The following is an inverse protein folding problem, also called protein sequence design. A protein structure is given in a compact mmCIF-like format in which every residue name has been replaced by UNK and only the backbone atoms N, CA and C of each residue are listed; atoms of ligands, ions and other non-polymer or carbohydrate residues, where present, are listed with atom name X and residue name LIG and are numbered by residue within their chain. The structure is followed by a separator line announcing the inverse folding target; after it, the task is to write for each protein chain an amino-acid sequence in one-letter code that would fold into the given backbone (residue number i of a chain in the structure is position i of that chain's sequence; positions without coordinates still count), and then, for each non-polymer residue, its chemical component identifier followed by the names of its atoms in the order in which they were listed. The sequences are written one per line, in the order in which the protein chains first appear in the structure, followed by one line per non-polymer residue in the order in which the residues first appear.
data_IF_259177704569
#
_entry.id   IF_259177704569
#
_cell.length_a   1.000
_cell.length_b   1.000
_cell.length_c   1.000
_cell.angle_alpha   90.00
_cell.angle_beta   90.00
_cell.angle_gamma   90.00
#
_symmetry.space_group_name_H-M   'P 1'
#
loop_
_entity.id
_entity.type
_entity.pdbx_description
1 polymer ?
#
# COMPACT_ATOMS: atom_id res chain seq x y z
N UNK A 1 -1.75 18.12 -27.38
CA UNK A 1 -3.07 17.23 -27.11
C UNK A 1 -4.49 17.21 -28.01
N UNK A 2 -4.27 16.55 -28.76
CA UNK A 2 -6.10 16.49 -29.87
C UNK A 2 -7.40 16.13 -28.79
N UNK A 3 -8.01 16.84 -29.59
CA UNK A 3 -8.95 16.77 -29.00
C UNK A 3 -9.86 16.01 -28.49
N UNK A 4 -9.68 14.71 -29.03
CA UNK A 4 -10.36 13.70 -28.75
C UNK A 4 -9.66 13.21 -27.43
N UNK A 5 -8.31 12.96 -27.23
CA UNK A 5 -7.48 12.72 -26.18
C UNK A 5 -7.71 13.56 -25.05
N UNK A 6 -8.31 14.79 -25.54
CA UNK A 6 -9.35 15.87 -24.06
C UNK A 6 -9.90 15.04 -23.47
N UNK A 7 -11.10 15.30 -24.81
CA UNK A 7 -12.38 14.88 -24.03
C UNK A 7 -12.13 13.50 -23.98
N UNK A 8 -11.63 12.50 -23.93
CA UNK A 8 -11.36 10.94 -22.91
C UNK A 8 -10.82 11.42 -21.57
N UNK A 9 -9.78 12.15 -21.81
CA UNK A 9 -9.21 12.98 -19.96
C UNK A 9 -10.69 13.58 -19.10
N UNK A 10 -11.13 14.19 -19.92
CA UNK A 10 -12.32 14.71 -19.12
C UNK A 10 -13.67 14.14 -18.50
N UNK A 11 -13.73 12.77 -18.96
CA UNK A 11 -14.58 11.30 -19.00
C UNK A 11 -13.85 11.01 -17.90
N UNK A 12 -12.50 10.64 -17.75
CA UNK A 12 -12.42 10.16 -16.65
C UNK A 12 -12.02 10.29 -15.44
N UNK A 13 -11.78 12.22 -15.60
CA UNK A 13 -12.07 12.98 -14.09
C UNK A 13 -13.16 12.69 -13.84
N UNK A 14 -14.43 13.18 -14.88
CA UNK A 14 -15.93 12.97 -14.49
C UNK A 14 -16.41 11.61 -13.17
N UNK A 15 -15.62 10.71 -14.00
CA UNK A 15 -15.97 9.48 -13.61
C UNK A 15 -15.24 9.39 -12.19
N UNK A 16 -13.92 9.70 -11.66
CA UNK A 16 -13.45 9.68 -10.91
C UNK A 16 -14.21 10.00 -9.54
N UNK A 17 -15.03 11.51 -9.77
CA UNK A 17 -15.28 12.03 -9.01
C UNK A 17 -16.65 11.55 -8.76
N UNK A 18 -17.39 10.51 -9.60
CA UNK A 18 -19.05 9.99 -9.71
C UNK A 18 -19.20 8.49 -9.06
N UNK A 19 -17.51 8.27 -9.01
CA UNK A 19 -17.46 6.20 -9.11
C UNK A 19 -17.07 6.18 -7.89
N UNK A 20 -16.85 7.07 -6.46
CA UNK A 20 -16.51 6.73 -5.38
C UNK A 20 -15.25 5.89 -5.01
N UNK A 21 -14.61 5.91 -5.81
CA UNK A 21 -13.22 5.37 -6.29
C UNK A 21 -12.34 6.05 -5.68
N UNK A 22 -11.03 5.46 -5.25
CA UNK A 22 -9.92 5.37 -4.77
C UNK A 22 -9.37 6.63 -5.87
N UNK A 23 -9.19 6.13 -6.81
CA UNK A 23 -8.31 6.72 -8.35
C UNK A 23 -9.05 6.10 -9.47
N UNK A 24 -8.60 6.53 -10.47
CA UNK A 24 -8.92 6.32 -11.79
C UNK A 24 -7.75 6.26 -12.81
N UNK A 25 -6.85 5.41 -13.97
CA UNK A 25 -6.26 5.95 -14.57
C UNK A 25 -6.35 6.18 -16.10
N UNK A 26 -6.43 7.28 -16.52
CA UNK A 26 -6.35 7.52 -18.08
C UNK A 26 -5.03 7.59 -18.16
N UNK A 27 -5.20 6.56 -19.58
CA UNK A 27 -3.50 6.28 -20.77
C UNK A 27 -3.53 7.28 -21.93
N UNK A 28 -2.52 7.73 -22.42
CA UNK A 28 -3.00 8.89 -23.55
C UNK A 28 -2.54 7.78 -24.05
N UNK A 29 -2.35 8.06 -25.66
CA UNK A 29 -1.97 7.35 -27.02
C UNK A 29 -0.63 7.05 -27.33
N UNK A 30 0.37 7.62 -26.75
CA UNK A 30 1.34 7.67 -26.43
C UNK A 30 1.92 6.63 -25.10
N UNK A 31 1.19 5.88 -24.88
CA UNK A 31 1.10 5.05 -23.27
C UNK A 31 1.86 5.85 -22.36
N UNK A 32 1.84 6.92 -22.08
CA UNK A 32 1.88 8.20 -20.94
C UNK A 32 0.32 7.85 -20.09
N UNK A 33 0.78 7.29 -18.86
CA UNK A 33 -0.54 6.68 -17.59
C UNK A 33 -0.59 8.22 -16.59
N UNK A 34 -1.18 8.65 -16.25
CA UNK A 34 -2.12 9.64 -15.57
C UNK A 34 -3.35 9.14 -14.22
N UNK A 35 -2.58 8.92 -12.76
CA UNK A 35 -3.49 8.32 -12.24
C UNK A 35 -4.40 10.21 -11.40
N UNK A 36 -5.89 9.84 -11.37
CA UNK A 36 -7.09 10.79 -11.24
C UNK A 36 -7.47 10.47 -10.06
N UNK A 37 -7.31 11.29 -8.88
CA UNK A 37 -7.78 11.10 -7.50
C UNK A 37 -8.50 12.11 -7.15
N UNK A 38 -10.02 11.79 -7.08
CA UNK A 38 -11.14 13.19 -6.41
C UNK A 38 -10.35 13.56 -4.98
N UNK A 39 -10.32 14.80 -4.54
CA UNK A 39 -9.82 15.30 -4.08
C UNK A 39 -11.51 15.49 -2.52
N UNK A 40 -11.53 14.43 -1.31
CA UNK A 40 -12.18 14.14 -0.57
C UNK A 40 -12.57 15.68 0.50
N UNK A 41 -11.39 16.63 0.57
CA UNK A 41 -11.85 18.15 1.16
C UNK A 41 -12.54 19.00 0.45
N UNK A 42 -12.15 18.90 -1.00
CA UNK A 42 -12.61 19.88 -2.23
C UNK A 42 -13.40 19.44 -3.12
N UNK A 43 -15.05 18.95 -2.98
CA UNK A 43 -15.87 18.19 -3.73
C UNK A 43 -15.51 18.92 -5.31
N UNK A 44 -14.97 18.29 -6.13
CA UNK A 44 -15.07 18.74 -7.43
C UNK A 44 -13.44 19.12 -7.94
N UNK A 45 -12.47 18.86 -7.21
CA UNK A 45 -11.44 19.00 -7.21
C UNK A 45 -10.75 17.71 -7.70
N UNK A 46 -9.55 17.99 -8.19
CA UNK A 46 -8.51 16.38 -8.24
C UNK A 46 -7.38 16.23 -7.90
N UNK A 47 -6.62 15.68 -7.92
CA UNK A 47 -5.48 15.86 -7.50
C UNK A 47 -4.90 14.50 -9.29
N UNK A 48 -3.69 14.98 -9.92
CA UNK A 48 -3.44 14.02 -10.84
C UNK A 48 -1.81 13.77 -10.30
N UNK A 49 -1.15 12.66 -11.07
CA UNK A 49 0.03 11.86 -10.75
C UNK A 49 0.12 11.55 -12.19
N UNK A 50 1.24 11.51 -12.43
CA UNK A 50 1.63 10.34 -13.76
C UNK A 50 2.49 9.39 -12.97
N UNK A 51 2.11 7.82 -13.60
CA UNK A 51 2.77 6.94 -13.19
C UNK A 51 4.19 7.01 -14.02
N UNK A 52 5.17 6.74 -13.14
CA UNK A 52 6.01 6.54 -13.85
C UNK A 52 6.36 5.05 -14.49
N UNK A 53 7.26 4.85 -15.96
CA UNK A 53 7.65 3.08 -15.76
C UNK A 53 8.93 2.94 -14.94
N UNK A 54 8.54 1.59 -14.44
CA UNK A 54 9.37 0.83 -13.38
C UNK A 54 10.83 0.48 -14.68
N UNK A 55 12.00 0.12 -14.05
CA UNK A 55 13.01 -0.34 -14.39
C UNK A 55 12.59 -1.66 -15.21
N UNK A 56 11.60 -2.45 -15.33
CA UNK A 56 10.78 -3.22 -15.98
C UNK A 56 10.13 -3.45 -17.10
N UNK A 57 9.90 -4.43 -18.19
CA UNK A 57 8.87 -4.56 -19.47
C UNK A 57 7.96 -5.74 -18.91
N UNK A 58 6.80 -5.61 -20.08
CA UNK A 58 6.29 -6.99 -20.31
C UNK A 58 6.49 -7.28 -21.88
N UNK A 59 6.26 -8.62 -22.72
CA UNK A 59 6.18 -8.83 -23.52
C UNK A 59 4.78 -9.85 -23.62
N UNK A 60 3.56 -9.16 -24.61
CA UNK A 60 2.93 -10.00 -24.73
C UNK A 60 3.44 -11.24 -25.85
N UNK A 61 3.71 -12.55 -25.62
CA UNK A 61 3.64 -13.28 -26.88
C UNK A 61 2.57 -14.41 -27.28
N UNK A 62 2.22 -14.48 -28.45
CA UNK A 62 0.99 -14.71 -28.92
C UNK A 62 1.85 -16.37 -29.24
N UNK A 63 1.08 -17.66 -28.36
CA UNK A 63 1.57 -18.42 -28.69
C UNK A 63 0.34 -19.34 -28.83
N UNK A 64 -0.13 -20.70 -29.32
CA UNK A 64 -0.90 -21.82 -29.97
C UNK A 64 -1.65 -21.86 -29.06
N UNK A 65 -0.95 -21.95 -27.60
CA UNK A 65 -2.19 -22.12 -26.56
C UNK A 65 -2.91 -21.00 -25.99
N UNK A 66 -2.92 -20.04 -26.24
CA UNK A 66 -3.23 -18.31 -25.88
C UNK A 66 -1.94 -17.14 -26.12
N UNK A 67 -2.17 -15.96 -25.48
CA UNK A 67 -1.53 -15.01 -25.00
C UNK A 67 -0.54 -15.47 -23.84
N UNK A 68 1.01 -15.54 -23.83
CA UNK A 68 1.65 -15.26 -22.62
C UNK A 68 2.62 -13.91 -22.31
N UNK A 69 2.59 -13.73 -21.10
CA UNK A 69 3.12 -12.52 -20.72
C UNK A 69 4.82 -12.83 -20.08
N UNK A 70 5.82 -12.13 -20.59
CA UNK A 70 7.29 -12.85 -20.29
C UNK A 70 7.15 -11.35 -19.52
N UNK A 71 8.12 -11.14 -18.44
CA UNK A 71 8.91 -10.20 -18.11
C UNK A 71 10.35 -10.30 -17.65
N UNK A 72 10.92 -9.14 -17.96
CA UNK A 72 12.60 -8.14 -18.01
C UNK A 72 12.84 -7.03 -17.15
N UNK A 73 13.85 -7.51 -16.66
CA UNK A 73 14.55 -6.12 -16.34
C UNK A 73 15.14 -5.39 -17.72
N UNK A 74 14.88 -3.93 -17.77
CA UNK A 74 15.15 -2.98 -18.80
C UNK A 74 17.18 -3.07 -18.97
N UNK A 75 17.21 -3.06 -20.31
CA UNK A 75 18.66 -2.55 -20.25
C UNK A 75 19.15 -1.68 -19.86
N UNK A 76 20.86 -1.60 -19.34
CA UNK A 76 21.27 0.04 -18.87
C UNK A 76 21.32 1.21 -20.01
N UNK A 77 21.26 0.78 -21.49
CA UNK A 77 20.96 1.93 -22.14
C UNK A 77 19.49 2.89 -22.69
N UNK A 78 18.57 1.73 -21.88
CA UNK A 78 17.08 2.23 -22.20
C UNK A 78 16.60 3.14 -20.65
N UNK A 79 17.65 3.03 -19.36
CA UNK A 79 17.32 3.82 -18.40
C UNK A 79 17.34 5.19 -18.01
N UNK A 80 16.40 5.72 -17.87
CA UNK A 80 16.86 7.09 -17.91
C UNK A 80 15.99 7.80 -19.57
N UNK A 81 15.59 6.92 -20.37
CA UNK A 81 15.33 7.26 -21.70
C UNK A 81 13.87 8.18 -21.50
N UNK A 82 12.71 7.81 -20.41
CA UNK A 82 11.53 8.22 -20.04
C UNK A 82 11.88 9.47 -19.61
N UNK A 83 13.11 10.04 -18.87
CA UNK A 83 13.29 11.28 -18.39
C UNK A 83 13.73 12.10 -19.66
N UNK A 84 14.46 11.87 -20.18
CA UNK A 84 14.61 12.39 -21.86
C UNK A 84 13.54 12.58 -22.58
N UNK A 85 12.71 11.63 -23.28
CA UNK A 85 11.72 11.37 -24.52
C UNK A 85 10.63 10.61 -23.72
N UNK A 86 9.72 11.51 -22.80
CA UNK A 86 8.45 10.59 -22.13
C UNK A 86 7.71 10.14 -23.35
N UNK A 87 7.03 10.89 -24.41
CA UNK A 87 6.52 10.55 -25.27
C UNK A 87 7.00 9.52 -26.45
N UNK A 88 7.79 9.46 -26.58
CA UNK A 88 8.89 8.36 -27.36
C UNK A 88 9.18 6.96 -26.61
N UNK A 89 9.17 7.14 -25.22
CA UNK A 89 9.18 6.46 -24.38
C UNK A 89 8.60 4.79 -24.82
N UNK A 90 7.75 4.45 -24.89
CA UNK A 90 7.55 3.52 -25.30
C UNK A 90 7.34 2.99 -26.78
N UNK A 91 7.82 4.03 -27.92
CA UNK A 91 8.34 3.15 -29.06
C UNK A 91 9.86 3.23 -29.06
N UNK A 92 11.01 3.40 -27.76
CA UNK A 92 12.37 3.11 -27.53
C UNK A 92 12.09 1.34 -27.24
N UNK A 93 11.08 0.98 -26.20
CA UNK A 93 10.78 0.10 -25.76
C UNK A 93 10.58 -0.75 -26.78
N UNK A 94 9.28 -0.77 -27.63
CA UNK A 94 9.61 -1.46 -28.86
C UNK A 94 9.95 -1.78 -29.87
N UNK A 95 10.66 -0.61 -30.16
CA UNK A 95 11.74 -0.13 -31.28
C UNK A 95 13.56 -1.51 -31.10
N UNK A 96 13.48 -1.38 -29.62
CA UNK A 96 14.59 -2.08 -28.79
C UNK A 96 14.52 -3.59 -28.21
N UNK A 97 13.24 -3.98 -28.15
CA UNK A 97 13.01 -5.17 -27.21
C UNK A 97 12.00 -6.15 -27.99
N UNK A 98 11.09 -5.66 -28.60
CA UNK A 98 9.76 -6.32 -29.76
C UNK A 98 8.74 -5.34 -30.05
N UNK A 99 7.89 -5.56 -30.80
CA UNK A 99 6.45 -4.63 -31.02
C UNK A 99 5.66 -4.78 -30.16
N UNK A 100 5.33 -6.01 -29.65
CA UNK A 100 5.08 -6.77 -28.32
C UNK A 100 5.40 -6.01 -27.21
N UNK A 101 6.38 -5.64 -26.73
CA UNK A 101 6.73 -5.04 -25.69
C UNK A 101 6.15 -3.46 -24.96
N UNK A 102 5.97 -3.50 -23.68
CA UNK A 102 5.51 -2.63 -23.30
C UNK A 102 5.88 -2.07 -21.68
N UNK A 103 5.79 -1.05 -21.54
CA UNK A 103 6.39 -0.72 -19.95
C UNK A 103 5.57 -1.12 -19.21
N UNK A 104 6.49 -1.72 -17.63
CA UNK A 104 5.38 -1.83 -16.49
C UNK A 104 5.77 -0.61 -15.84
N UNK A 105 4.16 0.00 -15.69
CA UNK A 105 3.55 1.16 -14.30
C UNK A 105 2.83 0.47 -13.50
N UNK A 106 3.20 1.04 -12.55
CA UNK A 106 2.16 1.03 -11.32
C UNK A 106 2.24 2.48 -10.47
N UNK A 107 1.39 2.39 -9.78
CA UNK A 107 1.01 4.20 -8.91
C UNK A 107 2.13 4.05 -8.17
N UNK A 108 2.66 5.06 -7.47
CA UNK A 108 3.94 5.99 -7.32
C UNK A 108 3.97 5.05 -6.03
N UNK A 109 4.82 4.41 -5.41
CA UNK A 109 5.28 4.24 -4.05
C UNK A 109 5.05 5.39 -3.24
N UNK A 110 5.17 6.36 -3.30
CA UNK A 110 4.50 7.72 -2.22
C UNK A 110 3.47 8.18 -2.47
N UNK A 111 2.50 7.54 -3.38
CA UNK A 111 1.13 7.74 -4.06
C UNK A 111 0.12 8.47 -2.99
N UNK A 112 -0.11 7.92 -1.76
CA UNK A 112 -0.57 8.93 -0.60
C UNK A 112 0.06 10.15 -0.20
N UNK A 113 1.30 10.09 -0.54
CA UNK A 113 1.99 11.43 0.36
C UNK A 113 1.83 12.64 -0.75
N UNK A 114 2.18 11.65 -2.39
CA UNK A 114 2.22 12.87 -3.32
C UNK A 114 1.13 13.68 -3.48
N UNK A 115 -0.60 12.66 -3.73
CA UNK A 115 -1.62 12.85 -3.48
C UNK A 115 -1.63 14.42 -2.42
N UNK A 116 -1.35 13.91 -0.93
CA UNK A 116 -1.67 14.91 0.00
C UNK A 116 -0.41 16.42 0.05
N UNK A 117 0.11 16.24 -0.70
CA UNK A 117 1.16 17.31 -0.82
C UNK A 117 0.78 17.59 -2.35
N UNK A 118 0.58 17.44 -3.42
CA UNK A 118 0.14 18.06 -4.14
C UNK A 118 -1.03 19.13 -4.28
N UNK A 119 -1.03 20.65 -4.92
CA UNK A 119 -2.28 21.05 -4.97
C UNK A 119 -3.50 20.18 -5.92
N UNK A 120 -4.50 20.14 -5.26
CA UNK A 120 -5.88 19.75 -6.30
C UNK A 120 -6.07 21.02 -7.11
N UNK A 121 -7.05 20.67 -8.25
CA UNK A 121 -6.96 21.20 -9.29
C UNK A 121 -8.20 21.00 -9.56
N UNK A 122 -8.88 22.11 -10.51
CA UNK A 122 -10.01 21.96 -11.19
C UNK A 122 -9.73 20.57 -12.60
N UNK A 123 -11.22 20.23 -13.25
CA UNK A 123 -11.14 19.50 -13.96
C UNK A 123 -10.22 19.96 -15.65
N UNK A 124 -10.52 21.19 -15.63
CA UNK A 124 -10.25 22.25 -16.48
C UNK A 124 -8.78 22.58 -16.32
N UNK A 125 -8.32 22.48 -15.44
CA UNK A 125 -6.74 23.16 -14.87
C UNK A 125 -6.25 21.45 -14.88
N UNK A 126 -6.67 20.60 -14.65
CA UNK A 126 -5.88 18.88 -14.51
C UNK A 126 -5.83 18.77 -16.58
N UNK A 127 -6.75 18.93 -17.25
CA UNK A 127 -6.63 18.70 -18.59
C UNK A 127 -5.74 19.75 -19.14
N UNK A 128 -5.70 20.98 -18.79
CA UNK A 128 -4.22 22.07 -19.39
C UNK A 128 -2.91 21.53 -18.86
N UNK A 129 -3.02 20.87 -17.62
CA UNK A 129 -1.92 20.78 -16.97
C UNK A 129 -0.76 19.23 -17.91
N UNK A 130 -1.75 18.35 -18.03
CA UNK A 130 -1.73 17.46 -18.52
C UNK A 130 -1.25 17.15 -20.00
N UNK A 131 -2.51 18.59 -20.72
CA UNK A 131 -2.02 18.81 -22.11
C UNK A 131 -0.60 19.34 -21.99
N UNK A 132 -0.09 20.41 -21.47
CA UNK A 132 1.08 21.21 -21.56
C UNK A 132 2.36 19.98 -20.88
N UNK A 133 1.86 19.34 -20.29
CA UNK A 133 3.12 17.99 -19.67
C UNK A 133 3.34 17.32 -21.43
N UNK A 134 2.45 17.01 -22.48
CA UNK A 134 2.36 16.00 -23.18
C UNK A 134 2.81 16.55 -24.34
N UNK A 135 2.36 18.02 -24.70
CA UNK A 135 3.03 19.10 -25.63
C UNK A 135 4.13 19.79 -25.70
N UNK A 136 4.58 19.74 -24.35
CA UNK A 136 6.01 20.49 -24.00
C UNK A 136 6.87 18.94 -23.93
N UNK A 137 6.38 17.20 -24.24
CA UNK A 137 7.40 16.89 -23.91
C UNK A 137 7.79 16.51 -22.67
N UNK A 138 7.45 16.39 -21.28
CA UNK A 138 8.17 17.05 -20.29
C UNK A 138 6.88 15.68 -19.13
N UNK A 139 8.08 15.15 -18.51
CA UNK A 139 7.62 14.71 -17.09
C UNK A 139 6.48 15.39 -16.70
N UNK A 140 5.16 15.31 -16.17
CA UNK A 140 4.42 15.90 -15.42
C UNK A 140 4.85 15.79 -13.79
N UNK A 141 4.98 16.79 -13.21
CA UNK A 141 5.10 17.48 -11.88
C UNK A 141 4.38 18.02 -11.10
N UNK A 142 3.20 17.03 -10.30
CA UNK A 142 2.19 18.03 -9.79
C UNK A 142 3.07 19.44 -9.19
N UNK A 143 2.03 20.05 -8.77
CA UNK A 143 2.70 21.27 -7.99
C UNK A 143 2.40 20.88 -6.76
N UNK A 144 3.66 21.18 -6.04
CA UNK A 144 3.57 20.70 -4.27
C UNK A 144 3.29 21.60 -3.55
N UNK A 145 2.16 21.50 -2.78
CA UNK A 145 2.08 22.94 -1.69
C UNK A 145 3.66 22.91 -0.43
N UNK A 146 3.55 23.80 -0.09
CA UNK A 146 4.69 23.57 0.86
C UNK A 146 4.88 22.56 2.45
N UNK A 147 5.52 22.53 2.69
CA UNK A 147 5.68 21.69 3.76
C UNK A 147 5.42 22.23 4.94
N UNK A 148 3.98 22.43 5.58
CA UNK A 148 3.98 22.29 6.53
C UNK A 148 4.44 21.63 8.36
N UNK A 149 4.79 22.36 9.04
CA UNK A 149 5.06 21.25 10.30
C UNK A 149 4.54 22.21 11.79
N UNK A 150 4.09 21.42 12.17
CA UNK A 150 3.12 21.81 13.61
C UNK A 150 3.79 21.27 14.72
N UNK A 151 4.05 21.71 15.79
CA UNK A 151 4.96 20.78 17.33
C UNK A 151 3.15 20.34 17.21
N UNK A 152 2.33 20.94 17.59
CA UNK A 152 0.53 20.73 18.54
C UNK A 152 0.43 19.57 17.27
N UNK A 153 0.48 19.36 15.79
CA UNK A 153 -0.23 18.62 15.52
C UNK A 153 0.59 16.88 15.41
N UNK A 154 1.73 17.48 15.35
CA UNK A 154 2.70 15.95 15.41
C UNK A 154 2.43 15.39 16.44
N UNK A 155 2.39 15.82 17.62
CA UNK A 155 1.90 15.77 18.98
C UNK A 155 0.38 14.82 18.96
N UNK A 156 -0.45 15.50 17.76
CA UNK A 156 -1.88 15.00 18.14
C UNK A 156 -1.59 13.71 17.17
N UNK A 157 -1.19 13.60 16.12
CA UNK A 157 -1.49 12.47 15.46
C UNK A 157 -0.49 11.40 16.16
N UNK A 158 0.61 11.44 16.91
CA UNK A 158 1.78 10.48 17.79
C UNK A 158 0.37 10.74 18.93
N UNK A 159 -0.08 11.23 19.65
CA UNK A 159 -1.16 10.74 20.60
C UNK A 159 -1.93 9.68 19.86
N UNK A 160 -2.85 10.14 18.73
CA UNK A 160 -3.48 9.13 17.79
C UNK A 160 -3.26 7.90 18.09
N UNK A 161 -2.09 7.47 16.97
CA UNK A 161 -1.91 6.54 16.65
C UNK A 161 -1.23 5.72 17.98
N UNK A 162 -0.71 6.37 19.36
CA UNK A 162 -0.53 5.70 20.78
C UNK A 162 -2.26 5.17 20.93
N UNK A 163 -3.40 6.33 20.65
CA UNK A 163 -4.67 5.71 21.22
C UNK A 163 -5.25 4.36 20.40
N UNK A 164 -5.23 4.13 19.27
CA UNK A 164 -5.02 3.11 18.45
C UNK A 164 -4.11 2.13 18.55
N UNK A 165 -3.26 1.92 18.61
CA UNK A 165 -2.55 0.83 19.34
C UNK A 165 -3.07 0.50 20.47
N UNK A 166 -3.16 1.16 21.70
CA UNK A 166 -3.80 1.21 22.87
C UNK A 166 -5.13 0.02 23.01
N UNK A 167 -5.78 0.47 22.44
CA UNK A 167 -7.15 0.05 21.59
C UNK A 167 -6.86 -0.96 21.08
N UNK A 168 -6.51 -1.04 19.83
CA UNK A 168 -5.84 -2.62 19.43
C UNK A 168 -5.36 -3.71 20.26
N UNK A 169 -4.80 -3.02 20.95
CA UNK A 169 -4.12 -3.69 22.31
C UNK A 169 -4.78 -4.46 23.16
N UNK A 170 -6.17 -3.46 23.78
CA UNK A 170 -7.31 -4.00 24.57
C UNK A 170 -7.79 -4.80 23.54
N UNK A 171 -8.27 -5.03 22.49
CA UNK A 171 -9.20 -5.68 21.90
C UNK A 171 -8.93 -6.99 21.83
N UNK A 172 -7.10 -6.86 20.97
CA UNK A 172 -6.36 -8.07 21.27
C UNK A 172 -6.55 -8.86 22.99
N UNK A 173 -6.41 -8.52 23.95
CA UNK A 173 -6.40 -8.71 25.31
C UNK A 173 -8.05 -9.73 25.49
N UNK A 174 -8.49 -8.74 25.39
CA UNK A 174 -10.31 -9.23 25.14
C UNK A 174 -10.76 -10.20 24.19
N UNK A 175 -10.62 -10.44 22.59
CA UNK A 175 -10.27 -11.40 22.31
C UNK A 175 -9.66 -12.64 22.76
N UNK A 176 -8.50 -12.62 23.66
CA UNK A 176 -7.83 -14.12 24.19
C UNK A 176 -8.38 -14.21 25.43
N UNK A 177 -9.42 -13.36 26.25
CA UNK A 177 -9.54 -13.63 27.31
C UNK A 177 -10.97 -14.39 26.79
N UNK A 178 -12.02 -14.34 25.66
CA UNK A 178 -13.04 -14.50 25.19
C UNK A 178 -12.63 -15.99 24.54
N UNK A 179 -11.93 -16.25 23.91
CA UNK A 179 -10.91 -17.65 23.44
C UNK A 179 -10.94 -18.89 24.78
N UNK A 180 -10.11 -18.29 25.56
CA UNK A 180 -10.01 -18.96 27.19
C UNK A 180 -11.37 -19.46 27.68
N UNK A 181 -12.73 -19.13 26.71
CA UNK A 181 -14.10 -19.46 27.76
C UNK A 181 -14.38 -20.84 27.94
N UNK A 182 -14.82 -21.45 28.86
CA UNK A 182 -14.86 -22.84 29.33
C UNK A 182 -15.89 -23.60 28.76
N UNK A 183 -16.61 -22.87 27.61
CA UNK A 183 -17.62 -23.23 26.27
C UNK A 183 -16.47 -24.20 25.48
N UNK A 184 -15.51 -23.33 25.23
CA UNK A 184 -14.16 -23.56 24.45
C UNK A 184 -13.83 -24.98 24.62
N UNK A 185 -13.28 -26.03 23.63
CA UNK A 185 -12.95 -26.99 24.10
C UNK A 185 -11.54 -27.17 24.40
N UNK A 186 -11.24 -27.78 25.42
CA UNK A 186 -9.57 -27.84 26.12
C UNK A 186 -8.48 -27.57 24.81
N UNK A 187 -8.69 -28.30 23.81
CA UNK A 187 -7.45 -28.34 23.11
C UNK A 187 -7.38 -27.19 21.95
N UNK A 188 -8.51 -26.02 21.51
CA UNK A 188 -8.48 -24.90 21.10
C UNK A 188 -8.63 -23.60 21.87
N UNK A 189 -8.59 -24.01 23.50
CA UNK A 189 -8.43 -22.74 24.47
C UNK A 189 -7.21 -21.72 23.78
N UNK A 190 -7.71 -20.53 23.89
CA UNK A 190 -6.51 -19.24 23.61
C UNK A 190 -6.48 -19.15 22.09
N UNK A 191 -7.14 -19.86 21.09
CA UNK A 191 -6.89 -20.04 19.96
C UNK A 191 -7.81 -18.80 19.08
N UNK A 192 -7.75 -18.11 18.16
CA UNK A 192 -8.49 -17.23 17.99
C UNK A 192 -8.10 -16.65 16.48
N UNK A 193 -8.95 -16.32 15.83
CA UNK A 193 -8.88 -15.19 14.59
C UNK A 193 -8.91 -13.70 14.88
N UNK A 194 -9.15 -12.53 13.82
CA UNK A 194 -9.32 -11.60 13.84
C UNK A 194 -10.95 -11.12 14.57
N UNK A 195 -11.70 -12.26 14.00
CA UNK A 195 -13.23 -12.27 14.55
C UNK A 195 -13.57 -12.84 15.89
N UNK A 196 -12.14 -13.40 17.01
CA UNK A 196 -12.39 -13.61 18.11
C UNK A 196 -12.57 -15.03 18.21
N UNK A 197 -12.64 -15.84 18.81
CA UNK A 197 -12.71 -17.28 18.88
C UNK A 197 -12.76 -18.14 18.03
N UNK A 198 -11.87 -18.93 17.86
CA UNK A 198 -11.87 -19.84 16.04
C UNK A 198 -13.30 -20.54 16.46
N UNK A 199 -14.00 -20.37 15.12
CA UNK A 199 -15.32 -20.83 14.78
C UNK A 199 -15.06 -22.65 14.59
N UNK A 200 -16.38 -23.05 14.81
CA UNK A 200 -16.81 -24.69 14.85
C UNK A 200 -16.18 -24.86 13.61
N UNK A 201 -16.38 -25.03 12.41
CA UNK A 201 -15.67 -25.13 10.93
C UNK A 201 -14.33 -24.93 10.75
N UNK A 202 -13.56 -23.88 11.69
CA UNK A 202 -12.20 -24.06 12.03
C UNK A 202 -11.67 -25.05 12.77
N UNK A 203 -11.95 -25.50 14.10
CA UNK A 203 -12.03 -25.93 14.83
C UNK A 203 -12.06 -27.91 14.79
N UNK A 204 -13.42 -27.92 13.72
CA UNK A 204 -13.65 -29.08 13.08
C UNK A 204 -12.25 -29.79 12.24
N UNK A 205 -11.64 -28.83 11.57
CA UNK A 205 -10.65 -28.63 10.35
C UNK A 205 -9.28 -28.90 10.69
N UNK A 206 -9.32 -28.33 11.90
CA UNK A 206 -7.92 -28.55 13.08
C UNK A 206 -8.12 -29.97 13.61
N UNK A 207 -9.21 -30.33 13.64
CA UNK A 207 -9.43 -31.59 14.56
C UNK A 207 -9.17 -32.79 13.26
N UNK A 208 -9.58 -32.43 12.42
CA UNK A 208 -9.39 -33.63 11.00
C UNK A 208 -7.56 -33.77 11.10
N UNK A 209 -6.89 -32.53 10.87
CA UNK A 209 -5.53 -32.80 10.60
C UNK A 209 -5.04 -33.34 12.07
N UNK A 210 -5.42 -33.18 13.49
CA UNK A 210 -4.67 -33.64 14.55
C UNK A 210 -4.99 -35.19 14.82
N UNK A 211 -6.55 -35.83 14.09
CA UNK A 211 -6.69 -36.79 14.21
C UNK A 211 -6.07 -37.60 13.41
N UNK A 212 -5.73 -36.97 12.14
CA UNK A 212 -5.44 -37.88 10.76
C UNK A 212 -4.59 -36.94 9.86
N UNK A 213 -3.42 -37.07 10.27
CA UNK A 213 -2.20 -36.29 9.50
C UNK A 213 -2.27 -36.78 7.42
N UNK A 214 -2.47 -36.03 6.98
CA UNK A 214 -2.54 -35.83 5.54
C UNK A 214 -2.11 -34.71 4.94
N UNK A 215 -1.95 -34.89 3.48
CA UNK A 215 -1.55 -33.45 3.02
C UNK A 215 -2.80 -32.94 2.35
N UNK A 216 -3.70 -33.53 2.20
CA UNK A 216 -4.94 -33.14 1.75
C UNK A 216 -5.49 -32.46 3.20
N UNK A 217 -5.12 -32.65 4.32
CA UNK A 217 -5.74 -32.21 5.41
C UNK A 217 -5.13 -31.01 6.15
N UNK A 218 -3.82 -31.36 5.96
CA UNK A 218 -2.38 -30.38 5.82
C UNK A 218 -2.86 -28.71 5.33
N UNK A 219 -3.09 -28.86 3.78
CA UNK A 219 -3.82 -28.08 2.95
C UNK A 219 -4.77 -26.96 3.26
N UNK A 220 -5.68 -27.80 3.87
CA UNK A 220 -6.70 -27.37 4.11
C UNK A 220 -6.97 -26.52 5.94
N UNK A 221 -5.57 -26.94 6.71
CA UNK A 221 -5.53 -26.14 7.94
C UNK A 221 -4.42 -25.24 7.47
N UNK A 222 -3.56 -25.08 6.74
CA UNK A 222 -1.75 -24.69 6.52
C UNK A 222 -2.39 -23.01 6.88
N UNK A 223 -3.05 -22.54 5.95
CA UNK A 223 -3.70 -21.17 5.88
C UNK A 223 -5.04 -20.57 6.72
N UNK A 224 -5.09 -21.57 7.58
CA UNK A 224 -6.35 -20.93 8.88
C UNK A 224 -5.54 -19.84 9.76
N UNK A 225 -6.31 -18.86 10.16
CA UNK A 225 -5.33 -17.73 11.18
C UNK A 225 -6.01 -18.41 12.19
N UNK A 226 -5.11 -18.93 13.28
CA UNK A 226 -5.39 -19.19 14.52
C UNK A 226 -4.47 -18.49 15.54
N UNK A 227 -4.16 -17.39 15.31
CA UNK A 227 -3.73 -16.30 16.55
C UNK A 227 -4.12 -14.56 15.33
N UNK A 228 -4.98 -14.12 16.29
CA UNK A 228 -5.20 -12.66 15.66
C UNK A 228 -3.83 -11.78 15.76
N UNK A 229 -3.39 -11.58 16.65
CA UNK A 229 -2.38 -10.39 17.08
C UNK A 229 -1.32 -10.51 16.58
N UNK A 230 -1.28 -11.60 15.30
CA UNK A 230 0.10 -11.32 14.22
C UNK A 230 -0.36 -12.06 13.07
N UNK A 231 -1.52 -12.60 13.34
CA UNK A 231 -2.31 -12.86 11.85
C UNK A 231 -1.70 -13.98 11.59
N UNK A 232 -0.82 -15.35 12.48
CA UNK A 232 -0.35 -16.30 12.42
C UNK A 232 -1.12 -17.29 11.58
N UNK A 233 -0.56 -18.11 11.35
CA UNK A 233 -1.29 -19.50 10.43
C UNK A 233 -0.32 -20.24 11.12
N UNK A 234 -0.93 -22.01 11.07
CA UNK A 234 0.04 -23.19 11.15
C UNK A 234 0.97 -23.18 10.55
N UNK A 235 1.38 -22.92 9.33
CA UNK A 235 2.23 -22.99 8.76
C UNK A 235 3.21 -21.98 9.01
N UNK A 236 3.10 -20.71 9.10
CA UNK A 236 3.85 -19.87 9.74
C UNK A 236 4.51 -19.89 10.81
N UNK A 237 3.54 -20.47 12.07
CA UNK A 237 4.63 -20.90 13.30
C UNK A 237 5.16 -22.20 13.08
N UNK A 238 4.69 -22.89 12.26
CA UNK A 238 5.66 -24.28 12.16
C UNK A 238 7.10 -23.79 11.40
N UNK A 239 7.26 -23.09 10.55
CA UNK A 239 8.40 -22.13 9.95
C UNK A 239 9.19 -21.40 10.84
N UNK A 240 8.61 -20.67 12.17
CA UNK A 240 9.03 -20.10 13.22
C UNK A 240 9.54 -21.05 14.40
N UNK A 241 9.40 -22.47 14.56
CA UNK A 241 9.38 -23.15 15.74
C UNK A 241 10.45 -24.36 14.63
N UNK A 242 10.43 -24.51 13.84
CA UNK A 242 11.33 -26.06 13.42
C UNK A 242 11.96 -25.39 11.96
N UNK A 243 13.12 -24.96 11.70
CA UNK A 243 14.10 -24.33 10.48
C UNK A 243 13.87 -24.83 9.53
N UNK A 244 13.66 -26.64 9.61
CA UNK A 244 13.44 -27.88 8.62
C UNK A 244 12.31 -27.78 8.05
N UNK A 245 11.11 -26.64 8.20
CA UNK A 245 9.53 -26.68 7.81
C UNK A 245 9.51 -25.99 6.42
N UNK A 246 9.02 -26.56 5.43
CA UNK A 246 8.83 -26.26 4.12
C UNK A 246 8.49 -24.39 3.56
N UNK A 247 9.38 -24.13 3.09
CA UNK A 247 9.01 -22.36 3.67
C UNK A 247 8.45 -22.30 2.16
N UNK A 248 7.78 -23.29 1.08
CA UNK A 248 7.34 -22.85 -0.03
C UNK A 248 6.82 -24.34 -0.41
N UNK A 249 5.70 -24.08 -1.28
CA UNK A 249 5.03 -25.57 -2.25
C UNK A 249 6.22 -25.89 -3.16
N UNK A 250 6.07 -27.05 -3.47
CA UNK A 250 6.96 -27.66 -4.87
C UNK A 250 6.31 -26.93 -6.53
N UNK A 251 7.12 -27.22 -7.12
CA UNK A 251 6.44 -26.63 -8.45
C UNK A 251 5.04 -26.80 -9.15
N UNK A 252 4.67 -27.96 -8.45
CA UNK A 252 3.39 -28.30 -8.99
C UNK A 252 2.26 -28.04 -7.83
N UNK A 253 3.05 -27.37 -6.87
CA UNK A 253 1.35 -26.58 -5.69
C UNK A 253 1.37 -27.55 -4.42
N UNK A 254 2.32 -28.42 -4.40
CA UNK A 254 2.13 -29.19 -3.52
C UNK A 254 3.12 -29.20 -2.38
N UNK A 255 2.77 -29.58 -0.51
CA UNK A 255 3.75 -29.86 0.32
C UNK A 255 4.91 -30.31 -0.16
N UNK A 256 6.15 -30.17 0.29
CA UNK A 256 7.17 -31.07 0.31
C UNK A 256 7.12 -32.32 1.61
N UNK A 257 6.74 -31.74 2.50
CA UNK A 257 6.42 -32.55 3.99
C UNK A 257 4.91 -31.80 4.88
N UNK A 258 4.30 -33.00 5.68
CA UNK A 258 3.39 -32.04 6.63
C UNK A 258 3.79 -32.30 7.85
N UNK A 259 3.68 -31.34 8.88
CA UNK A 259 4.27 -31.73 10.59
C UNK A 259 3.57 -33.13 11.00
N UNK A 260 3.97 -33.56 12.13
CA UNK A 260 3.57 -34.42 12.55
C UNK A 260 2.99 -34.20 13.62
N UNK A 261 1.69 -34.89 14.46
CA UNK A 261 1.22 -34.74 15.54
C UNK A 261 1.82 -34.45 16.73
N UNK A 262 2.85 -34.21 17.21
CA UNK A 262 3.56 -33.57 17.99
C UNK A 262 3.96 -32.12 17.93
N UNK A 263 4.54 -31.80 16.58
CA UNK A 263 4.74 -30.80 15.94
C UNK A 263 3.02 -30.08 15.63
N UNK A 264 2.42 -30.14 15.33
CA UNK A 264 0.80 -29.91 15.45
C UNK A 264 0.56 -29.23 16.51
N UNK A 265 0.41 -30.18 17.70
CA UNK A 265 0.43 -29.57 19.34
C UNK A 265 1.33 -28.23 19.25
N UNK A 266 2.64 -28.41 19.28
CA UNK A 266 3.13 -26.99 19.45
C UNK A 266 2.72 -26.42 18.47
N UNK A 267 2.02 -25.91 17.56
CA UNK A 267 1.71 -24.91 16.98
C UNK A 267 0.70 -24.50 17.44
N UNK A 268 -0.15 -25.43 17.75
CA UNK A 268 -1.34 -24.41 18.61
C UNK A 268 -1.03 -23.99 19.81
N UNK A 269 -0.10 -24.80 20.49
CA UNK A 269 0.47 -24.07 22.09
C UNK A 269 1.26 -22.76 21.99
N UNK A 270 1.59 -22.64 20.95
CA UNK A 270 2.80 -21.31 20.63
C UNK A 270 1.10 -20.57 20.20
N UNK A 271 0.02 -21.09 18.94
CA UNK A 271 -0.89 -20.01 19.08
C UNK A 271 -1.67 -19.66 19.94
N UNK A 272 -1.80 -20.12 20.76
CA UNK A 272 -2.61 -20.47 22.46
C UNK A 272 -1.90 -19.54 23.06
N UNK A 273 -0.73 -18.42 22.91
CA UNK A 273 0.37 -18.02 23.59
C UNK A 273 -0.67 -16.42 24.00
N UNK A 274 -0.61 -16.06 25.46
CA UNK A 274 -1.34 -15.15 26.36
C UNK A 274 -0.28 -13.88 25.28
N UNK A 275 -0.96 -12.94 24.53
CA UNK A 275 -1.20 -11.47 24.07
C UNK A 275 -0.17 -10.69 25.01
N UNK A 276 -0.40 -10.67 26.34
CA UNK A 276 0.27 -9.95 27.52
C UNK A 276 2.15 -10.45 27.70
N UNK A 277 2.07 -11.46 27.18
CA UNK A 277 3.67 -12.11 27.25
C UNK A 277 4.25 -11.80 25.98
N UNK A 278 3.76 -11.13 24.68
CA UNK A 278 4.30 -11.03 23.64
C UNK A 278 4.46 -9.83 23.55
N UNK A 279 4.26 -8.70 24.12
CA UNK A 279 4.35 -7.29 23.77
C UNK A 279 4.36 -6.27 24.74
N UNK A 280 5.79 -5.55 24.83
CA UNK A 280 5.32 -3.98 25.26
C UNK A 280 5.14 -3.28 23.71
N UNK A 281 3.92 -2.07 24.19
CA UNK A 281 3.36 -1.06 23.43
C UNK A 281 4.64 0.04 23.33
N UNK A 282 5.06 0.02 21.62
CA UNK A 282 5.91 0.62 21.58
C UNK A 282 5.24 1.71 21.03
N UNK A 283 5.13 3.13 21.84
CA UNK A 283 4.84 4.58 21.96
C UNK A 283 5.38 5.10 20.40
N UNK A 284 4.93 6.10 19.68
CA UNK A 284 5.22 6.51 18.96
C UNK A 284 5.41 7.84 19.43
N UNK A 285 6.20 8.81 19.54
CA UNK A 285 6.85 10.16 19.67
C UNK A 285 6.51 10.91 18.83
N UNK A 286 6.25 12.54 18.91
CA UNK A 286 5.94 13.28 18.04
C UNK A 286 6.78 13.38 16.69
N UNK A 287 8.90 13.47 17.86
CA UNK A 287 9.89 12.84 16.60
C UNK A 287 9.92 11.85 15.62
N UNK A 288 9.33 10.97 16.44
CA UNK A 288 8.94 9.84 15.01
C UNK A 288 8.06 10.44 14.03
N UNK A 289 6.67 11.37 14.43
CA UNK A 289 6.16 11.59 13.05
C UNK A 289 6.87 12.62 12.37
N UNK A 290 7.95 13.08 12.99
CA UNK A 290 8.88 13.94 12.31
C UNK A 290 9.56 13.24 11.39
N UNK A 291 10.24 12.75 11.65
CA UNK A 291 11.34 11.50 11.17
C UNK A 291 10.50 11.28 9.73
N UNK A 292 9.01 10.72 10.00
CA UNK A 292 8.33 9.90 8.97
C UNK A 292 7.80 11.41 7.87
N UNK A 293 7.50 12.40 8.32
CA UNK A 293 7.40 13.45 7.08
C UNK A 293 8.70 13.82 6.78
N UNK A 294 9.60 14.07 7.29
CA UNK A 294 11.04 14.42 6.41
C UNK A 294 11.18 13.06 6.00
N UNK A 295 11.17 12.01 5.82
CA UNK A 295 11.82 11.16 5.24
C UNK A 295 10.93 10.92 3.98
N UNK A 296 9.33 11.31 4.23
CA UNK A 296 8.40 11.29 3.01
C UNK A 296 8.96 11.96 1.94
N UNK A 297 9.06 13.65 2.16
CA UNK A 297 9.36 14.77 1.95
C UNK A 297 10.89 14.55 1.27
N UNK A 298 11.88 13.85 1.69
CA UNK A 298 13.40 13.76 1.31
C UNK A 298 12.73 12.92 -0.04
N UNK A 299 12.18 11.93 0.16
CA UNK A 299 11.61 10.90 -0.82
C UNK A 299 11.31 11.68 -1.91
N UNK A 300 10.25 12.69 -1.82
CA UNK A 300 9.64 13.42 -2.87
C UNK A 300 10.32 14.57 -3.31
N UNK A 301 11.47 15.02 -2.53
CA UNK A 301 12.49 16.01 -3.80
C UNK A 301 13.79 15.22 -4.31
N UNK A 302 13.89 13.80 -3.32
CA UNK A 302 14.65 13.21 -4.41
C UNK A 302 14.18 12.86 -6.13
N UNK A 303 12.98 12.60 -5.99
CA UNK A 303 12.37 12.00 -7.14
C UNK A 303 11.92 13.67 -8.00
N UNK A 304 12.33 14.13 -7.77
CA UNK A 304 12.14 15.83 -8.56
C UNK A 304 13.48 16.94 -8.54
N UNK A 305 14.24 15.33 -8.03
CA UNK A 305 15.77 15.82 -8.49
C UNK A 305 16.62 17.31 -7.54
N UNK A 306 15.69 17.63 -6.05
CA UNK A 306 16.43 18.68 -5.11
C UNK A 306 16.44 17.44 -4.33
N UNK A 307 17.40 19.06 -3.70
CA UNK A 307 18.86 17.97 -2.43
C UNK A 307 17.31 17.79 -1.34
N UNK A 308 18.10 17.03 -0.79
CA UNK A 308 17.21 16.51 0.60
C UNK A 308 16.98 17.99 1.28
N UNK A 309 15.86 18.35 2.61
CA UNK A 309 16.05 19.03 3.19
C UNK A 309 17.07 19.12 3.97
N UNK A 310 17.61 20.28 4.13
CA UNK A 310 18.43 20.81 5.01
C UNK A 310 17.65 20.94 6.64
N UNK A 311 18.49 20.67 8.01
CA UNK A 311 17.96 21.57 8.87
C UNK A 311 17.59 22.97 9.12
N UNK A 312 18.33 23.71 8.56
CA UNK A 312 17.67 25.19 8.70
C UNK A 312 16.68 25.28 8.10
N UNK A 313 16.57 24.71 6.76
CA UNK A 313 14.90 24.56 5.73
C UNK A 313 13.75 24.25 7.03
N UNK A 314 14.34 22.87 7.87
CA UNK A 314 13.07 22.51 8.80
C UNK A 314 12.81 23.58 9.99
N UNK A 315 14.12 24.08 10.35
CA UNK A 315 13.83 25.12 11.26
C UNK A 315 12.71 26.29 10.36
N UNK A 316 13.21 26.65 9.54
CA UNK A 316 12.45 27.50 8.78
C UNK A 316 10.56 27.40 8.56
N UNK A 317 10.55 26.10 8.08
CA UNK A 317 9.20 25.69 8.11
C UNK A 317 8.19 25.40 9.49
N UNK A 318 9.08 25.23 10.37
CA UNK A 318 8.18 25.33 11.92
C UNK A 318 7.96 26.94 11.99
N UNK A 319 8.89 28.07 11.94
CA UNK A 319 8.77 28.74 11.92
C UNK A 319 7.55 29.29 10.91
N UNK A 320 7.54 29.54 9.81
CA UNK A 320 6.37 29.77 9.42
C UNK A 320 5.06 29.01 9.49
N UNK A 321 4.80 28.00 10.14
CA UNK A 321 3.94 27.42 10.52
C UNK A 321 3.49 27.68 11.96
N UNK A 322 4.23 28.40 12.83
CA UNK A 322 3.56 28.58 13.89
C UNK A 322 3.02 30.28 13.50
N UNK A 323 3.08 31.15 12.43
CA UNK A 323 3.28 32.61 12.40
C UNK A 323 1.67 32.61 11.09
N UNK A 324 1.37 31.27 11.08
CA UNK A 324 -0.33 31.75 10.30
C UNK A 324 -1.28 32.07 11.44
N UNK A 325 -1.78 33.24 11.12
CA UNK A 325 -2.74 34.11 12.01
C UNK A 325 -4.20 32.98 11.75
N UNK A 326 -5.24 32.50 12.88
CA UNK A 326 -6.09 31.92 12.99
C UNK A 326 -6.66 32.33 11.75
N UNK A 327 -7.50 31.24 10.82
CA UNK A 327 -8.87 32.02 10.40
C UNK A 327 -9.59 33.10 10.78
N UNK A 328 -9.63 33.97 10.40
CA UNK A 328 -10.61 34.91 11.00
C UNK A 328 -12.49 34.32 10.45
N UNK A 329 -12.92 33.82 11.66
CA UNK A 329 -14.13 33.80 11.69
C UNK A 329 -15.17 34.94 11.17
N UNK A 330 -14.97 35.21 10.14
CA UNK A 330 -16.05 36.06 9.37
C UNK A 330 -17.34 35.91 9.53
N UNK A 331 -17.95 35.75 10.82
CA UNK A 331 -19.45 35.65 11.27
C UNK A 331 -20.43 37.02 10.94
N UNK A 332 -19.87 37.37 9.29
CA UNK A 332 -20.62 38.06 8.83
C UNK A 332 -22.30 38.23 9.62
N UNK A 333 -22.83 39.22 10.52
CA UNK A 333 -24.49 38.91 10.81
C UNK A 333 -25.15 38.79 9.18
N UNK A 334 -25.92 37.25 10.27
CA UNK A 334 -27.03 37.15 9.40
C UNK A 334 -28.49 37.96 9.02
N UNK A 335 -28.88 38.36 7.89
CA UNK A 335 -29.71 39.48 7.47
C UNK A 335 -31.12 38.70 8.62
#
# INVERSE_FOLDING_TARGET
MDSFSRRSLHKTISFAQSSGELSEIWQHANCRSFEIMPDDEHPGMVYITEMPPYDRYGIILTTEAGGKDEYGDLPDEIKGAWKADPNGYEQIIRTRLSDAAYSLRASHPFRQYLSTRSRSMTPEEAVEAISDAIDTNRVYQPTITPLKLNREELQAVAAQRNASSKEHAEQTVSEYQASMSEDIPALFRGLRNPLGPLPKDCRDRLLSFYNSPSLENWDNVSRLIISSGRYNTPWGIWISIDPAAPRSLNMNGDWPRTPDRDTFIKILEVASTDPKRSTALKTVSADDILKEKLAAENGLRRNMGLPALTMAEVEEVFAETDHEPAPENDSGPAP
#
